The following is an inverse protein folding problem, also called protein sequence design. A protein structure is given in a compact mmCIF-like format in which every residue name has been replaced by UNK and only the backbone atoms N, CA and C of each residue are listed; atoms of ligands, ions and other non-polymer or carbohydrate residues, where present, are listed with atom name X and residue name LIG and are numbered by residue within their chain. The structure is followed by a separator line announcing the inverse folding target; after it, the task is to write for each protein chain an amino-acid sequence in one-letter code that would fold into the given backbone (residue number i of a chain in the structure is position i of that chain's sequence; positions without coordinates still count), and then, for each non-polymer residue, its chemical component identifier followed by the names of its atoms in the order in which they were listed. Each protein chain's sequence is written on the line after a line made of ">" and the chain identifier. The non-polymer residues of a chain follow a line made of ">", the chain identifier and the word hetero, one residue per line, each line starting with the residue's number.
data_IF_530333532488
#
_entry.id   IF_530333532488
#
_cell.length_a   1.000
_cell.length_b   1.000
_cell.length_c   1.000
_cell.angle_alpha   90.00
_cell.angle_beta   90.00
_cell.angle_gamma   90.00
#
_symmetry.space_group_name_H-M   'P 1'
#
loop_
_entity.id
_entity.type
_entity.pdbx_description
1 polymer ?
#
# COMPACT_ATOMS: atom_id res chain seq x y z
N UNK A 1 -4.91 -24.82 26.63
CA UNK A 1 -4.74 -23.52 25.80
C UNK A 1 -3.12 -23.75 25.25
N UNK A 2 -2.05 -23.18 26.36
CA UNK A 2 -0.88 -22.73 26.43
C UNK A 2 -0.28 -23.84 26.19
N UNK A 3 -0.23 -25.00 26.74
CA UNK A 3 1.02 -26.31 26.90
C UNK A 3 0.17 -26.79 24.90
N UNK A 4 -1.15 -26.99 24.48
CA UNK A 4 -1.06 -26.66 22.87
C UNK A 4 -0.09 -26.19 22.15
N UNK A 5 -0.33 -24.86 22.29
CA UNK A 5 0.25 -24.04 21.34
C UNK A 5 1.99 -24.59 21.78
N UNK A 6 2.35 -24.51 22.87
CA UNK A 6 4.05 -24.89 22.90
C UNK A 6 4.27 -26.27 22.02
N UNK A 7 3.29 -27.56 22.14
CA UNK A 7 3.49 -27.82 21.42
C UNK A 7 3.32 -27.96 19.77
N UNK A 8 2.56 -27.02 19.14
CA UNK A 8 2.61 -26.52 17.97
C UNK A 8 3.81 -26.54 17.26
N UNK A 9 4.06 -24.92 18.36
CA UNK A 9 6.06 -24.54 18.11
C UNK A 9 6.78 -25.61 18.31
N UNK A 10 6.95 -26.61 18.38
CA UNK A 10 7.75 -28.12 18.75
C UNK A 10 7.85 -28.28 17.66
N UNK A 11 6.56 -28.69 17.34
CA UNK A 11 5.92 -29.71 15.85
C UNK A 11 7.08 -28.85 15.06
N UNK A 12 6.48 -27.06 14.72
CA UNK A 12 7.09 -26.85 13.65
C UNK A 12 8.29 -25.87 13.63
N UNK A 13 8.96 -26.43 14.86
CA UNK A 13 10.25 -26.23 15.07
C UNK A 13 11.15 -26.53 14.37
N UNK A 14 11.14 -27.81 13.57
CA UNK A 14 11.83 -28.71 12.25
C UNK A 14 11.67 -27.96 10.83
N UNK A 15 10.90 -27.41 11.00
CA UNK A 15 9.87 -26.90 9.24
C UNK A 15 10.49 -25.51 9.45
N UNK A 16 12.03 -25.42 9.03
CA UNK A 16 12.52 -23.95 8.97
C UNK A 16 11.84 -22.72 8.61
N UNK A 17 11.17 -23.14 7.48
CA UNK A 17 10.81 -22.34 6.52
C UNK A 17 9.55 -21.90 6.75
N UNK A 18 8.75 -22.75 7.50
CA UNK A 18 7.34 -22.35 7.89
C UNK A 18 7.72 -21.30 8.82
N UNK A 19 9.14 -21.80 10.05
CA UNK A 19 8.90 -20.71 11.06
C UNK A 19 9.74 -19.60 10.82
N UNK A 20 10.14 -19.45 9.43
CA UNK A 20 10.68 -17.85 8.49
C UNK A 20 10.19 -16.95 8.52
N UNK A 21 8.92 -17.88 7.78
CA UNK A 21 8.21 -16.29 7.23
C UNK A 21 7.00 -16.57 8.10
N UNK A 22 6.19 -17.93 9.63
CA UNK A 22 5.51 -17.56 10.25
C UNK A 22 5.75 -16.34 11.32
N UNK A 23 6.33 -16.85 12.15
CA UNK A 23 6.67 -16.34 13.25
C UNK A 23 7.27 -14.85 13.53
N UNK A 24 8.13 -13.78 12.48
CA UNK A 24 7.82 -12.42 12.53
C UNK A 24 6.90 -12.27 12.38
N UNK A 25 5.72 -12.62 11.50
CA UNK A 25 4.49 -12.15 11.33
C UNK A 25 3.08 -12.27 12.29
N UNK A 26 3.46 -13.82 13.34
CA UNK A 26 2.77 -13.61 14.24
C UNK A 26 2.84 -13.02 15.76
N UNK A 27 4.25 -12.15 16.13
CA UNK A 27 4.50 -11.79 16.92
C UNK A 27 4.56 -10.21 15.83
N UNK A 28 4.53 -9.46 15.31
CA UNK A 28 3.40 -8.68 14.32
C UNK A 28 2.23 -8.48 14.90
N UNK A 29 1.82 -9.19 14.56
CA UNK A 29 -0.15 -9.35 14.70
C UNK A 29 0.00 -9.26 16.09
N UNK A 30 0.58 -10.18 16.68
CA UNK A 30 0.01 -10.01 18.24
C UNK A 30 0.10 -8.76 18.89
N UNK A 31 1.49 -7.80 18.80
CA UNK A 31 2.01 -6.72 18.96
C UNK A 31 0.63 -5.54 18.50
N UNK A 32 0.23 -5.47 17.14
CA UNK A 32 -0.68 -4.58 16.54
C UNK A 32 -2.08 -5.30 17.50
N UNK A 33 -2.86 -6.29 17.73
CA UNK A 33 -3.90 -6.53 18.40
C UNK A 33 -3.58 -5.64 19.38
N UNK A 34 -2.37 -6.07 20.37
CA UNK A 34 -2.33 -5.40 21.92
C UNK A 34 -2.55 -4.06 21.74
N UNK A 35 -1.17 -3.36 20.44
CA UNK A 35 -1.96 -1.72 20.48
C UNK A 35 -2.93 -1.31 20.14
N UNK A 36 -3.84 -2.25 19.22
CA UNK A 36 -5.53 -2.04 19.59
C UNK A 36 -6.47 -2.24 20.39
N UNK A 37 -6.10 -2.90 21.40
CA UNK A 37 -6.84 -2.96 22.93
C UNK A 37 -6.38 -2.13 23.96
N UNK A 38 -5.18 -1.54 23.48
CA UNK A 38 -4.19 -0.55 24.42
C UNK A 38 -5.06 1.07 24.02
N UNK A 39 -5.30 0.67 22.67
CA UNK A 39 -5.50 2.53 22.26
C UNK A 39 -6.94 2.45 22.41
N UNK A 40 -6.47 4.12 23.32
CA UNK A 40 -8.39 4.35 23.13
C UNK A 40 -9.03 5.16 22.54
N UNK A 41 -10.25 4.64 22.27
CA UNK A 41 -11.21 5.08 20.72
C UNK A 41 -10.89 6.48 20.67
N UNK A 42 -9.95 6.70 19.09
CA UNK A 42 -9.73 8.09 18.66
C UNK A 42 -10.89 9.35 18.66
N UNK A 43 -10.59 10.12 19.54
CA UNK A 43 -11.43 11.19 19.45
C UNK A 43 -11.63 11.53 18.16
N UNK A 44 -12.40 11.77 17.28
CA UNK A 44 -12.94 11.94 15.84
C UNK A 44 -11.39 12.75 15.25
N UNK A 45 -11.33 12.05 14.23
CA UNK A 45 -9.94 12.85 13.57
C UNK A 45 -10.11 14.26 13.50
N UNK A 46 -9.33 15.28 14.04
CA UNK A 46 -9.64 16.21 14.20
C UNK A 46 -9.68 17.31 13.07
N UNK A 47 -10.78 18.25 12.84
CA UNK A 47 -11.13 18.48 10.96
C UNK A 47 -10.13 19.23 10.38
N UNK A 48 -9.26 19.82 11.13
CA UNK A 48 -7.48 20.11 10.46
C UNK A 48 -7.20 19.30 9.63
N UNK A 49 -7.46 18.02 10.23
CA UNK A 49 -6.13 17.05 9.29
C UNK A 49 -7.59 16.13 8.08
N UNK A 50 -9.18 16.42 8.16
CA UNK A 50 -9.72 16.25 6.85
C UNK A 50 -9.22 17.20 5.97
N UNK A 51 -9.45 18.28 6.51
CA UNK A 51 -9.17 19.69 5.35
C UNK A 51 -8.07 19.59 4.66
N UNK A 52 -6.70 19.27 5.56
CA UNK A 52 -5.49 19.16 5.29
C UNK A 52 -5.09 18.37 4.48
N UNK A 53 -6.20 16.99 4.25
CA UNK A 53 -6.33 16.12 3.28
C UNK A 53 -6.67 16.54 2.24
N UNK A 54 -7.98 16.94 2.11
CA UNK A 54 -8.95 17.53 1.16
C UNK A 54 -7.84 18.69 -0.08
N UNK A 55 -7.28 19.96 0.64
CA UNK A 55 -6.61 20.32 0.50
C UNK A 55 -5.15 19.74 -0.71
N UNK A 56 -4.35 18.50 0.06
CA UNK A 56 -3.48 18.17 -0.55
C UNK A 56 -4.24 17.30 -1.90
N UNK A 57 -5.50 16.73 -1.77
CA UNK A 57 -5.57 15.64 -2.88
C UNK A 57 -6.40 16.97 -4.06
N UNK A 58 -7.30 18.64 -3.80
CA UNK A 58 -6.82 19.14 -4.49
C UNK A 58 -5.77 19.68 -5.47
N UNK A 59 -4.80 20.22 -4.55
CA UNK A 59 -3.55 20.58 -5.48
C UNK A 59 -3.17 19.44 -6.18
N UNK A 60 -2.46 18.34 -5.52
CA UNK A 60 -2.27 17.27 -6.53
C UNK A 60 -3.21 16.89 -7.73
N UNK A 61 -4.50 16.62 -7.55
CA UNK A 61 -5.27 16.46 -9.23
C UNK A 61 -5.56 18.02 -9.76
N UNK A 62 -5.26 19.32 -9.34
CA UNK A 62 -5.24 20.21 -10.28
C UNK A 62 -3.74 20.45 -10.75
N UNK A 63 -2.81 19.60 -9.87
CA UNK A 63 -1.35 19.61 -10.47
C UNK A 63 -1.44 18.39 -11.37
N UNK A 64 -2.29 17.19 -11.59
CA UNK A 64 -2.44 16.62 -12.43
C UNK A 64 -3.09 16.85 -13.89
N UNK A 65 -3.97 17.58 -13.80
CA UNK A 65 -4.76 17.84 -14.60
C UNK A 65 -4.43 18.87 -15.46
N UNK A 66 -3.24 19.89 -15.02
CA UNK A 66 -2.67 20.95 -15.76
C UNK A 66 -1.38 20.41 -16.25
N UNK A 67 -0.62 19.77 -15.97
CA UNK A 67 0.08 19.01 -16.62
C UNK A 67 -0.20 17.70 -17.76
N UNK A 68 -1.45 17.09 -17.25
CA UNK A 68 -2.15 16.56 -18.47
C UNK A 68 -2.50 17.06 -19.66
N UNK A 69 -3.00 18.56 -19.61
CA UNK A 69 -3.65 19.94 -20.65
C UNK A 69 -2.50 20.09 -21.38
N UNK A 70 -1.25 20.44 -20.68
CA UNK A 70 -0.15 21.06 -21.40
C UNK A 70 0.39 19.90 -21.88
N UNK A 71 0.25 18.69 -21.84
CA UNK A 71 0.66 17.41 -23.01
C UNK A 71 -0.29 17.60 -24.02
N UNK A 72 -1.63 17.19 -23.20
CA UNK A 72 -2.27 17.11 -24.65
C UNK A 72 -2.40 18.35 -25.60
N UNK A 73 -2.16 19.38 -25.08
CA UNK A 73 -2.08 20.44 -26.48
C UNK A 73 -0.92 20.54 -27.13
N UNK A 74 0.24 20.07 -26.39
CA UNK A 74 1.45 20.02 -27.23
C UNK A 74 1.31 18.29 -27.74
N UNK A 75 0.79 17.76 -27.53
CA UNK A 75 0.73 16.19 -28.41
C UNK A 75 0.31 15.95 -30.21
N UNK A 76 -0.32 14.71 -30.04
CA UNK A 76 -0.10 14.66 -31.66
C UNK A 76 -1.37 15.16 -32.16
N UNK A 77 -1.75 15.70 -33.54
CA UNK A 77 -2.96 16.08 -34.30
C UNK A 77 -3.98 14.85 -33.71
N UNK A 78 -5.09 14.64 -33.29
CA UNK A 78 -6.07 13.92 -33.13
C UNK A 78 -7.60 14.64 -33.48
N UNK A 79 -8.12 14.22 -34.10
CA UNK A 79 -9.92 14.12 -34.28
C UNK A 79 -10.01 15.04 -33.01
N UNK A 80 -10.01 15.48 -31.88
CA UNK A 80 -10.54 16.21 -31.06
C UNK A 80 -9.40 17.55 -31.00
N UNK A 81 -8.25 17.59 -31.41
CA UNK A 81 -7.16 18.63 -31.34
C UNK A 81 -7.12 18.98 -32.45
N UNK A 82 -7.72 18.83 -33.68
CA UNK A 82 -7.36 19.11 -35.02
C UNK A 82 -7.94 20.95 -35.44
N UNK A 83 -8.69 21.39 -34.18
CA UNK A 83 -9.21 22.61 -34.16
C UNK A 83 -8.49 23.52 -33.67
N UNK A 84 -7.79 23.09 -32.93
CA UNK A 84 -6.69 24.19 -32.11
C UNK A 84 -5.71 24.55 -32.56
N UNK A 85 -5.22 25.68 -33.46
CA UNK A 85 -4.63 26.22 -34.08
C UNK A 85 -2.88 25.93 -33.10
N UNK A 86 -1.84 25.91 -33.04
CA UNK A 86 -0.12 25.77 -32.53
C UNK A 86 -0.55 27.43 -31.98
N UNK A 87 -0.83 28.06 -32.32
CA UNK A 87 -0.75 29.65 -32.11
C UNK A 87 -1.37 30.12 -30.74
N UNK A 88 -2.48 29.25 -30.77
CA UNK A 88 -3.56 29.37 -29.48
C UNK A 88 -3.15 28.40 -28.19
N UNK A 89 -2.65 26.99 -29.09
CA UNK A 89 -2.47 25.81 -28.14
C UNK A 89 -1.15 26.07 -27.52
N UNK A 90 0.29 26.68 -27.85
CA UNK A 90 1.37 26.72 -27.30
C UNK A 90 1.07 27.54 -26.45
N UNK A 91 0.59 28.59 -25.74
CA UNK A 91 0.59 29.25 -24.77
C UNK A 91 0.07 29.14 -23.42
N UNK A 92 -1.44 28.32 -23.91
CA UNK A 92 -1.99 27.40 -23.03
C UNK A 92 -1.17 26.07 -22.26
N UNK A 93 -0.54 25.40 -23.18
CA UNK A 93 0.09 24.14 -23.07
C UNK A 93 1.23 25.00 -22.21
N UNK A 94 1.85 25.91 -22.21
CA UNK A 94 3.49 26.18 -21.78
C UNK A 94 2.44 27.03 -20.43
N UNK A 95 1.64 27.85 -20.09
CA UNK A 95 0.83 27.87 -19.00
C UNK A 95 0.87 26.95 -18.07
N UNK A 96 0.31 26.05 -18.60
CA UNK A 96 -0.15 24.85 -17.87
C UNK A 96 0.59 23.81 -17.87
N UNK A 97 1.70 23.86 -18.29
CA UNK A 97 3.13 23.51 -17.47
C UNK A 97 3.41 24.01 -16.62
N UNK A 98 3.72 25.60 -16.57
CA UNK A 98 4.35 26.15 -15.22
C UNK A 98 3.57 26.22 -13.88
N UNK A 99 2.14 26.25 -14.25
CA UNK A 99 0.96 26.29 -13.26
C UNK A 99 0.92 24.34 -12.75
N UNK A 100 1.05 23.39 -13.21
CA UNK A 100 1.67 21.94 -13.31
C UNK A 100 2.57 22.04 -12.20
N UNK A 101 3.83 22.16 -12.64
CA UNK A 101 5.08 22.19 -11.70
C UNK A 101 4.97 23.35 -10.66
N UNK A 102 4.45 24.39 -10.54
CA UNK A 102 4.34 24.98 -8.85
C UNK A 102 3.21 24.12 -8.22
N UNK A 103 1.89 23.67 -8.62
CA UNK A 103 1.03 22.65 -7.68
C UNK A 103 1.86 21.98 -7.24
N UNK A 104 2.19 20.72 -8.15
CA UNK A 104 3.25 19.72 -7.77
C UNK A 104 4.52 19.59 -6.79
N UNK A 105 5.08 20.96 -7.13
CA UNK A 105 5.80 21.36 -6.08
C UNK A 105 5.63 21.63 -4.77
N UNK A 106 4.54 22.37 -4.83
CA UNK A 106 3.54 22.19 -3.17
C UNK A 106 3.47 21.11 -2.72
N UNK A 107 2.76 20.39 -3.60
CA UNK A 107 2.64 19.14 -2.85
C UNK A 107 3.49 18.14 -2.63
N UNK A 108 4.76 18.20 -3.16
CA UNK A 108 6.12 18.09 -2.53
C UNK A 108 6.62 18.74 -1.77
N UNK A 109 6.29 19.71 -1.12
CA UNK A 109 6.78 20.33 0.20
C UNK A 109 5.54 19.77 1.26
N UNK A 110 4.32 19.78 1.47
CA UNK A 110 3.47 19.25 2.01
C UNK A 110 3.60 17.98 2.53
N UNK A 111 3.17 17.78 3.48
CA UNK A 111 3.16 16.47 4.17
C UNK A 111 2.38 15.30 3.60
N UNK A 112 2.28 13.98 3.32
CA UNK A 112 2.06 13.40 2.91
C UNK A 112 1.13 12.69 3.41
N UNK A 113 -0.27 12.58 3.30
CA UNK A 113 -1.38 12.22 3.94
C UNK A 113 -1.13 10.53 4.25
N UNK A 114 -1.12 10.26 5.36
CA UNK A 114 -1.04 9.15 5.88
C UNK A 114 -2.24 8.35 6.29
N UNK A 115 -2.74 7.65 5.41
CA UNK A 115 -4.48 6.65 5.95
C UNK A 115 -4.62 6.24 5.12
N UNK A 116 -5.64 5.47 5.03
CA UNK A 116 -7.17 5.23 3.85
C UNK A 116 -6.50 4.97 2.82
N UNK A 117 -5.55 4.18 2.38
CA UNK A 117 -5.53 3.76 1.24
C UNK A 117 -4.85 5.43 -0.12
N UNK A 118 -4.65 6.31 0.70
CA UNK A 118 -4.27 7.56 -0.41
C UNK A 118 -3.21 7.50 -0.98
N UNK A 119 -1.79 6.75 -0.28
CA UNK A 119 -0.76 6.72 -1.00
C UNK A 119 -0.58 5.60 -1.86
N UNK A 120 -1.76 4.29 -2.14
CA UNK A 120 -2.18 3.92 -3.13
C UNK A 120 -2.78 4.67 -4.21
N UNK A 121 -3.62 4.95 -3.93
CA UNK A 121 -4.74 5.99 -4.87
C UNK A 121 -3.92 7.01 -5.88
N UNK A 122 -2.49 7.88 -4.83
CA UNK A 122 -1.86 8.77 -5.32
C UNK A 122 -1.28 7.94 -6.37
N UNK A 123 -0.48 6.95 -5.96
CA UNK A 123 0.75 6.35 -6.64
C UNK A 123 0.12 6.16 -8.09
N UNK A 124 -1.18 5.06 -7.95
CA UNK A 124 -1.53 4.75 -9.41
C UNK A 124 -2.46 5.94 -9.87
N UNK A 125 -2.65 7.22 -9.39
CA UNK A 125 -2.82 8.12 -10.69
C UNK A 125 -1.71 9.04 -10.64
N UNK A 126 -0.51 9.13 -10.34
CA UNK A 126 -0.01 9.64 -10.46
C UNK A 126 1.51 8.93 -11.42
N UNK A 127 1.26 7.52 -11.42
CA UNK A 127 2.24 6.69 -12.78
C UNK A 127 1.27 6.50 -14.06
N UNK A 128 0.19 6.67 -14.08
CA UNK A 128 -0.79 6.46 -15.13
C UNK A 128 -0.56 8.06 -15.74
N UNK A 129 -0.50 8.63 -15.33
CA UNK A 129 -0.52 10.12 -15.90
C UNK A 129 0.94 10.83 -16.12
N UNK A 130 1.96 10.63 -14.88
CA UNK A 130 3.29 10.94 -15.49
C UNK A 130 3.74 9.55 -17.17
N UNK A 131 3.21 8.88 -17.16
CA UNK A 131 3.79 7.47 -17.96
C UNK A 131 2.64 8.19 -19.49
N UNK A 132 1.84 8.75 -19.63
CA UNK A 132 0.70 9.60 -20.02
C UNK A 132 1.78 10.72 -20.88
N UNK A 133 1.97 11.49 -20.01
CA UNK A 133 2.92 12.44 -20.20
C UNK A 133 4.10 12.72 -20.57
N UNK A 134 4.87 11.33 -20.08
CA UNK A 134 6.34 10.81 -20.99
C UNK A 134 6.08 10.75 -22.14
N UNK A 135 4.70 9.95 -22.72
CA UNK A 135 4.87 9.39 -23.83
C UNK A 135 4.69 10.85 -24.35
N UNK A 136 3.61 11.52 -24.22
CA UNK A 136 3.72 12.74 -25.26
C UNK A 136 4.25 13.73 -25.22
N UNK A 137 5.92 14.10 -24.17
CA UNK A 137 6.66 14.83 -24.35
C UNK A 137 7.94 14.11 -25.16
N UNK A 138 7.98 12.47 -25.09
CA UNK A 138 8.81 11.85 -25.77
C UNK A 138 8.41 11.38 -27.27
N UNK A 139 6.99 11.41 -27.44
CA UNK A 139 6.83 11.84 -29.24
C UNK A 139 7.35 13.23 -29.44
N UNK A 140 6.65 14.22 -28.57
CA UNK A 140 7.33 15.98 -29.36
C UNK A 140 8.41 16.19 -29.39
N UNK A 141 9.68 15.30 -28.55
CA UNK A 141 10.97 15.28 -28.91
C UNK A 141 11.45 14.84 -29.60
N UNK A 142 10.71 13.85 -30.24
CA UNK A 142 11.54 12.87 -31.97
C UNK A 142 10.59 13.32 -32.79
N UNK A 143 9.65 13.67 -32.86
CA UNK A 143 9.45 14.43 -34.00
C UNK A 143 9.38 15.90 -34.24
N UNK A 144 9.68 17.11 -33.42
CA UNK A 144 10.23 18.42 -33.47
C UNK A 144 9.25 18.82 -34.06
N UNK A 145 9.12 20.03 -34.97
CA UNK A 145 8.30 20.95 -35.40
C UNK A 145 7.69 19.82 -36.60
N UNK A 146 8.23 18.86 -36.96
CA UNK A 146 7.53 18.24 -38.39
C UNK A 146 6.01 17.64 -38.10
N UNK A 147 5.29 18.22 -37.05
CA UNK A 147 3.75 17.54 -37.80
C UNK A 147 3.20 19.08 -38.34
N UNK A 148 1.73 18.43 -38.82
CA UNK A 148 0.62 19.39 -39.75
C UNK A 148 0.54 20.68 -38.58
N UNK A 149 0.72 20.70 -37.51
CA UNK A 149 0.08 21.92 -36.57
C UNK A 149 1.00 23.15 -37.04
N UNK A 150 2.23 23.03 -37.34
CA UNK A 150 2.53 24.35 -37.35
C UNK A 150 3.65 24.72 -36.32
N UNK A 151 3.96 24.18 -35.68
CA UNK A 151 4.87 24.44 -34.15
C UNK A 151 6.01 24.46 -34.27
N UNK A 152 6.25 25.90 -34.25
CA UNK A 152 8.21 26.21 -34.28
C UNK A 152 9.01 25.78 -33.43
N UNK A 153 9.70 26.21 -33.87
CA UNK A 153 11.36 25.83 -32.93
C UNK A 153 11.08 26.66 -32.06
N UNK A 154 10.83 27.65 -31.59
CA UNK A 154 10.79 28.52 -30.33
C UNK A 154 9.60 28.43 -29.72
N UNK A 155 8.53 28.13 -30.04
CA UNK A 155 7.51 27.57 -29.02
C UNK A 155 7.54 26.37 -28.03
N UNK A 156 8.15 25.37 -29.58
CA UNK A 156 9.14 23.96 -28.25
C UNK A 156 10.02 24.35 -27.59
N UNK A 157 10.62 25.40 -27.28
CA UNK A 157 12.11 25.46 -27.19
C UNK A 157 11.76 25.99 -25.41
N UNK A 158 10.77 27.10 -25.48
CA UNK A 158 10.23 27.36 -24.48
C UNK A 158 8.88 26.23 -23.92
N UNK A 159 8.34 25.25 -24.22
CA UNK A 159 7.24 24.38 -23.96
C UNK A 159 8.16 23.60 -23.15
N UNK A 160 9.71 22.89 -23.70
CA UNK A 160 10.11 21.71 -23.57
C UNK A 160 10.64 21.87 -22.00
N UNK A 161 11.55 23.18 -21.43
CA UNK A 161 11.69 22.52 -20.27
C UNK A 161 10.82 22.88 -18.91
N UNK A 162 9.74 23.53 -18.84
CA UNK A 162 8.58 23.07 -17.67
C UNK A 162 7.92 21.61 -18.24
N UNK A 163 8.04 21.17 -19.57
CA UNK A 163 7.17 20.37 -19.58
C UNK A 163 8.26 19.09 -18.70
N UNK A 164 9.33 18.88 -19.15
CA UNK A 164 10.82 18.12 -18.48
C UNK A 164 10.54 18.96 -17.23
N UNK A 165 10.16 19.57 -16.40
CA UNK A 165 10.05 19.91 -14.96
C UNK A 165 8.92 19.57 -14.50
N UNK A 166 7.75 19.38 -15.42
CA UNK A 166 6.44 19.11 -14.78
C UNK A 166 6.64 16.96 -14.52
N UNK A 167 7.26 16.38 -15.32
CA UNK A 167 7.38 15.41 -15.55
C UNK A 167 8.59 15.06 -14.45
N UNK A 168 9.37 15.40 -14.32
CA UNK A 168 10.29 15.00 -12.92
C UNK A 168 9.57 15.32 -11.60
N UNK A 169 8.61 16.54 -11.18
CA UNK A 169 8.01 16.47 -10.11
C UNK A 169 7.06 15.52 -10.38
N UNK A 170 6.61 15.57 -10.95
CA UNK A 170 5.78 13.84 -10.91
C UNK A 170 6.19 12.55 -10.57
N UNK A 171 7.35 12.55 -11.26
CA UNK A 171 8.33 11.38 -10.51
C UNK A 171 8.78 11.76 -9.19
N UNK A 172 8.97 12.79 -8.30
CA UNK A 172 9.45 13.02 -7.41
C UNK A 172 8.10 12.95 -6.63
N UNK A 173 7.10 13.41 -6.87
CA UNK A 173 6.24 12.97 -5.64
C UNK A 173 5.41 11.68 -5.77
N UNK A 174 5.83 11.02 -6.86
CA UNK A 174 5.11 9.72 -6.72
C UNK A 174 6.25 8.63 -6.08
N UNK A 175 7.40 8.51 -6.39
CA UNK A 175 8.26 8.41 -5.49
C UNK A 175 8.45 8.50 -4.11
N UNK A 176 8.11 9.81 -3.63
CA UNK A 176 7.77 10.18 -2.47
C UNK A 176 6.85 9.77 -1.52
N UNK A 177 5.39 9.21 -2.26
CA UNK A 177 4.17 8.73 -1.86
C UNK A 177 4.55 7.15 -1.70
N UNK A 178 5.33 6.77 -2.81
CA UNK A 178 5.87 4.87 -2.52
C UNK A 178 6.74 4.87 -1.55
N UNK A 179 7.81 5.70 -1.32
CA UNK A 179 8.41 5.72 -0.21
C UNK A 179 7.59 6.06 0.79
N UNK A 180 7.18 6.85 1.07
CA UNK A 180 6.42 6.97 2.39
C UNK A 180 5.02 5.44 2.82
N UNK A 181 4.60 5.02 1.66
CA UNK A 181 3.91 3.29 1.96
C UNK A 181 4.96 2.61 2.07
N UNK A 182 5.73 2.33 1.55
CA UNK A 182 6.75 1.53 2.11
C UNK A 182 7.29 1.45 3.76
N UNK A 183 7.32 2.66 3.94
CA UNK A 183 7.88 3.10 5.51
C UNK A 183 6.63 2.95 6.05
N UNK A 184 5.51 2.63 5.64
CA UNK A 184 4.09 2.34 6.58
C UNK A 184 4.08 0.99 6.64
N UNK A 185 4.26 -0.05 6.97
CA UNK A 185 4.00 -1.29 7.17
C UNK A 185 2.93 -1.76 7.04
N UNK A 186 1.70 -2.42 5.98
CA UNK A 186 0.42 -2.64 6.58
C UNK A 186 -0.37 -2.39 7.51
N UNK A 187 0.09 -0.56 7.69
CA UNK A 187 -0.62 -0.35 8.98
C UNK A 187 -2.12 -0.02 8.62
N UNK A 188 -2.85 -0.22 9.41
CA UNK A 188 -4.32 -0.35 9.45
C UNK A 188 -4.44 0.99 8.90
N UNK A 189 -5.81 1.48 7.93
CA UNK A 189 -5.54 2.60 7.35
C UNK A 189 -6.01 3.70 8.92
N UNK A 190 -4.93 4.55 8.90
CA UNK A 190 -5.08 5.48 9.95
C UNK A 190 -6.65 6.18 10.12
N UNK A 191 -7.46 5.79 10.86
CA UNK A 191 -8.80 6.58 10.77
C UNK A 191 -10.03 5.49 10.50
N UNK A 192 -9.73 3.85 9.86
CA UNK A 192 -9.85 3.10 10.25
C UNK A 192 -10.41 2.85 11.22
N UNK A 193 -11.75 2.80 11.29
CA UNK A 193 -13.05 2.45 12.82
C UNK A 193 -12.69 1.22 13.59
N UNK A 194 -12.37 0.59 14.71
CA UNK A 194 -12.27 -0.41 15.79
C UNK A 194 -12.54 -1.40 14.90
N UNK A 195 -13.75 -1.25 14.44
CA UNK A 195 -14.58 -2.56 13.58
C UNK A 195 -13.53 -3.30 12.32
N UNK A 196 -12.94 -1.95 11.43
CA UNK A 196 -12.28 -2.64 10.33
C UNK A 196 -11.23 -2.55 10.81
N UNK A 197 -10.27 -2.33 11.74
CA UNK A 197 -8.93 -2.73 12.30
C UNK A 197 -9.41 -4.16 13.09
N UNK A 198 -10.32 -4.75 13.35
CA UNK A 198 -10.35 -5.61 13.96
C UNK A 198 -11.11 -6.48 12.62
N UNK A 199 -11.48 -6.41 11.42
CA UNK A 199 -11.89 -6.84 10.57
C UNK A 199 -10.40 -7.16 9.88
N UNK A 200 -9.63 -6.19 9.70
CA UNK A 200 -8.09 -6.11 8.92
C UNK A 200 -7.16 -7.07 9.26
N UNK A 201 -7.25 -7.26 11.22
CA UNK A 201 -6.56 -8.06 12.11
C UNK A 201 -7.07 -9.51 11.81
N UNK A 202 -8.27 -9.94 11.60
CA UNK A 202 -8.89 -11.10 11.28
C UNK A 202 -8.52 -12.04 10.06
N UNK A 203 -8.85 -10.93 8.62
CA UNK A 203 -8.25 -11.87 7.71
C UNK A 203 -6.59 -11.66 7.51
N UNK A 204 -5.81 -10.55 8.48
CA UNK A 204 -4.37 -11.36 8.38
C UNK A 204 -4.47 -12.49 8.87
N UNK A 205 -5.06 -12.81 10.26
CA UNK A 205 -5.03 -14.03 10.72
C UNK A 205 -5.53 -15.29 9.96
N UNK A 206 -6.65 -15.49 9.31
CA UNK A 206 -6.87 -15.43 8.17
C UNK A 206 -5.85 -16.17 7.32
N UNK A 207 -5.34 -15.16 6.64
CA UNK A 207 -4.01 -15.12 5.52
C UNK A 207 -2.94 -16.09 6.59
N UNK A 208 -2.36 -15.56 7.80
CA UNK A 208 -1.46 -16.42 8.14
C UNK A 208 -2.21 -17.92 8.48
N UNK A 209 -2.98 -17.78 8.63
CA UNK A 209 -3.34 -19.53 8.69
C UNK A 209 -3.24 -20.44 7.66
N UNK A 210 -3.17 -19.95 6.08
CA UNK A 210 -3.08 -20.46 5.25
C UNK A 210 -1.39 -20.32 4.77
N UNK A 211 -1.14 -19.02 4.91
CA UNK A 211 0.60 -19.53 4.59
C UNK A 211 1.23 -20.63 4.77
N UNK A 212 0.70 -21.67 6.22
CA UNK A 212 1.28 -22.33 6.01
C UNK A 212 1.39 -23.72 5.10
N UNK A 213 2.05 -24.44 4.65
CA UNK A 213 2.07 -25.58 3.56
C UNK A 213 0.61 -25.75 3.68
N UNK A 214 -0.01 -26.11 2.43
CA UNK A 214 -1.43 -26.57 2.37
C UNK A 214 -1.16 -28.10 2.39
N UNK A 215 -0.45 -28.83 2.68
CA UNK A 215 0.01 -29.91 2.90
C UNK A 215 0.96 -29.71 3.88
N UNK A 216 1.05 -29.70 5.26
CA UNK A 216 1.97 -30.10 6.14
C UNK A 216 2.90 -31.63 5.72
N UNK A 217 4.09 -31.35 5.76
CA UNK A 217 4.39 -33.06 5.44
C UNK A 217 3.77 -34.24 6.32
N UNK A 218 3.61 -35.46 5.93
CA UNK A 218 2.97 -36.42 7.10
C UNK A 218 3.77 -37.03 8.21
N UNK A 219 5.05 -36.28 8.06
CA UNK A 219 6.20 -36.51 9.72
C UNK A 219 5.28 -35.36 10.14
N UNK A 220 4.98 -33.96 9.76
CA UNK A 220 4.59 -33.05 10.75
C UNK A 220 3.53 -32.98 11.53
N UNK A 221 2.34 -33.77 10.57
CA UNK A 221 1.10 -34.28 10.98
C UNK A 221 0.97 -35.16 12.11
N UNK A 222 1.89 -36.29 12.21
CA UNK A 222 2.11 -37.37 12.65
C UNK A 222 2.43 -36.45 14.01
N UNK A 223 3.62 -36.33 14.21
CA UNK A 223 3.90 -35.85 15.08
C UNK A 223 3.30 -34.48 16.06
N UNK A 224 2.41 -34.21 15.45
CA UNK A 224 1.34 -32.61 15.91
C UNK A 224 0.25 -33.83 16.98
N UNK A 225 0.06 -34.69 16.38
CA UNK A 225 -1.64 -35.86 16.86
C UNK A 225 -0.35 -36.50 17.90
N UNK A 226 0.45 -37.18 17.53
CA UNK A 226 1.29 -37.64 18.80
C UNK A 226 1.70 -36.80 19.90
N UNK A 227 1.80 -35.56 19.88
CA UNK A 227 1.84 -34.36 21.02
C UNK A 227 0.49 -34.12 21.70
N UNK A 228 -0.59 -34.21 20.81
CA UNK A 228 -1.95 -34.04 20.98
C UNK A 228 -1.95 -34.99 22.35
N UNK A 229 -2.22 -36.36 21.60
CA UNK A 229 -2.52 -37.56 22.55
C UNK A 229 -1.69 -37.66 23.76
N UNK A 230 -0.71 -37.06 23.98
CA UNK A 230 0.39 -37.45 25.31
C UNK A 230 0.08 -35.93 25.96
N UNK A 231 -0.65 -34.96 25.73
CA UNK A 231 -1.10 -33.89 26.60
C UNK A 231 -2.52 -34.04 26.95
N UNK A 232 -3.21 -35.03 26.42
CA UNK A 232 -4.71 -35.00 26.44
C UNK A 232 -4.34 -36.12 28.24
N UNK A 233 -3.32 -37.34 27.76
CA UNK A 233 -2.77 -37.96 28.83
C UNK A 233 -2.61 -37.55 30.08
N UNK A 234 -1.61 -36.28 30.23
CA UNK A 234 -1.44 -35.11 30.94
C UNK A 234 -2.27 -34.59 31.53
N UNK A 235 -3.99 -34.69 31.42
CA UNK A 235 -4.36 -34.19 31.57
C UNK A 235 -4.94 -32.52 31.21
N UNK A 236 -4.50 -32.37 30.52
CA UNK A 236 -5.07 -31.17 29.22
C UNK A 236 -6.28 -30.83 28.70
N UNK A 237 -7.24 -30.02 28.99
CA UNK A 237 -8.54 -30.16 28.41
C UNK A 237 -8.94 -30.79 27.63
N UNK A 238 -9.21 -32.09 27.28
CA UNK A 238 -9.67 -32.75 26.03
C UNK A 238 -10.89 -31.87 24.86
N UNK A 239 -11.35 -30.59 25.40
CA UNK A 239 -11.91 -29.84 24.30
C UNK A 239 -11.23 -28.97 23.22
N UNK A 240 -10.30 -28.41 24.18
CA UNK A 240 -9.15 -27.89 23.67
C UNK A 240 -8.47 -28.68 22.73
N UNK A 241 -7.73 -29.59 23.02
CA UNK A 241 -6.83 -31.18 22.11
C UNK A 241 -7.87 -31.18 21.07
N UNK A 242 -9.17 -31.48 21.37
CA UNK A 242 -9.81 -31.60 20.27
C UNK A 242 -10.14 -30.95 19.51
N UNK A 243 -10.52 -29.80 19.57
CA UNK A 243 -10.28 -28.69 18.62
C UNK A 243 -8.78 -28.63 18.31
N UNK A 244 -8.02 -28.70 18.59
CA UNK A 244 -6.24 -28.61 18.33
C UNK A 244 -6.23 -29.62 16.94
N UNK A 245 -7.26 -30.47 17.31
CA UNK A 245 -6.68 -31.47 15.96
C UNK A 245 -7.81 -31.23 14.37
N UNK A 246 -8.00 -30.62 14.68
CA UNK A 246 -9.30 -30.19 13.52
C UNK A 246 -8.63 -29.10 12.86
N UNK A 247 -7.04 -28.58 13.08
CA UNK A 247 -6.06 -27.21 13.01
C UNK A 247 -5.12 -28.22 12.42
N UNK A 248 -4.35 -27.66 11.48
CA UNK A 248 -2.96 -27.84 11.83
C UNK A 248 -2.13 -27.32 13.02
N UNK A 249 -0.81 -27.01 12.84
CA UNK A 249 -0.03 -26.57 14.31
C UNK A 249 0.03 -25.39 14.22
N UNK A 250 0.09 -24.16 12.76
CA UNK A 250 0.16 -23.19 12.64
C UNK A 250 -0.75 -22.67 12.44
N UNK A 251 -2.21 -22.97 12.05
CA UNK A 251 -3.74 -22.40 12.30
C UNK A 251 -3.93 -22.48 13.49
N UNK A 252 -3.02 -23.25 14.73
CA UNK A 252 -3.37 -23.37 16.23
C UNK A 252 -2.80 -22.25 16.56
N UNK A 253 -1.59 -21.63 16.34
CA UNK A 253 -0.86 -20.56 16.36
C UNK A 253 -1.25 -19.14 16.45
N UNK A 254 -1.46 -19.37 15.17
CA UNK A 254 -2.94 -18.29 15.06
C UNK A 254 -3.52 -17.97 15.65
N UNK A 255 -4.45 -19.24 15.84
CA UNK A 255 -5.78 -18.88 17.04
C UNK A 255 -5.45 -18.58 17.91
N UNK A 256 -4.35 -18.98 18.61
CA UNK A 256 -3.62 -18.90 20.02
C UNK A 256 -3.58 -17.79 20.09
N UNK A 257 -3.01 -16.82 18.98
CA UNK A 257 -2.29 -14.87 18.94
C UNK A 257 -3.20 -14.36 18.71
N UNK A 258 -4.90 -14.74 18.09
CA UNK A 258 -5.33 -14.14 17.83
C UNK A 258 -6.74 -13.99 19.16
N UNK A 259 -6.51 -15.06 19.94
CA UNK A 259 -7.47 -14.92 21.41
C UNK A 259 -7.61 -13.47 22.23
N UNK A 260 -6.12 -13.22 21.54
CA UNK A 260 -5.91 -11.92 22.30
C UNK A 260 -5.73 -11.58 23.76
N UNK A 261 -6.40 -12.97 24.77
CA UNK A 261 -6.81 -12.76 26.62
C UNK A 261 -6.00 -13.25 27.16
N UNK A 262 -4.34 -13.88 26.22
CA UNK A 262 -3.29 -14.76 27.08
C UNK A 262 -2.32 -14.09 26.35
N UNK A 263 -1.53 -13.24 27.44
CA UNK A 263 -0.31 -13.09 26.98
C UNK A 263 1.12 -14.75 26.46
N UNK A 264 1.07 -14.59 25.04
CA UNK A 264 1.63 -15.72 24.67
C UNK A 264 3.22 -15.32 24.11
N UNK A 265 3.91 -14.31 24.06
CA UNK A 265 5.23 -14.01 24.12
C UNK A 265 6.30 -14.81 24.09
N UNK A 266 5.91 -15.56 25.36
CA UNK A 266 7.22 -16.26 25.84
C UNK A 266 6.98 -17.84 25.34
N UNK A 267 5.73 -18.05 24.36
CA UNK A 267 5.71 -19.70 23.44
C UNK A 267 6.70 -19.70 22.39
N UNK A 268 7.24 -18.35 21.57
CA UNK A 268 8.17 -18.71 20.74
C UNK A 268 9.55 -18.91 20.80
N UNK A 269 9.68 -18.78 22.13
CA UNK A 269 11.09 -18.81 22.85
C UNK A 269 10.95 -20.46 22.38
#
# INVERSE_FOLDING_TARGET
>A
MVAVARAAVRTLRRDRTTRRGLYPRLVAHHAARRRLAETPVPPRAPFARRVGLALWWLLYAAGLVAVLAAAALAGPPGRKTAYLRAEDAMPVATTAAVVGVVLLGVVLVLRTPRGGGTPLAATTLGMTTGGLVLLLVGYRLVVGTGDDRGVTADQLRTWIPPAVLAVLALVAVTVRVDRTRRRTPDEVPAGAGRRDQERHLRRRAAELATTAPARPAAEVTAEWHGRLDRLERQGVDPRTTAQARTMTPAAWLVHTFDDGDRDVTGILE
#
